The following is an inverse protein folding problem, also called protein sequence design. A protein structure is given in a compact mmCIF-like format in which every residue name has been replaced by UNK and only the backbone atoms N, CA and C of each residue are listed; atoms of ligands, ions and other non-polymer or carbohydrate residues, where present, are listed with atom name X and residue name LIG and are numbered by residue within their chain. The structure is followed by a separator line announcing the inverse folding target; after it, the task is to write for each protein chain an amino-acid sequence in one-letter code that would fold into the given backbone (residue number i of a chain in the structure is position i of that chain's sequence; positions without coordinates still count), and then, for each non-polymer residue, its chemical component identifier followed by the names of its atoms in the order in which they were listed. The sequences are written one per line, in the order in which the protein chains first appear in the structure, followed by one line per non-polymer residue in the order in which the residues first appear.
data_IF_319352635643
#
_entry.id   IF_319352635643
#
_cell.length_a   1.000
_cell.length_b   1.000
_cell.length_c   1.000
_cell.angle_alpha   90.00
_cell.angle_beta   90.00
_cell.angle_gamma   90.00
#
_symmetry.space_group_name_H-M   'P 1'
#
loop_
_entity.id
_entity.type
_entity.pdbx_description
1 polymer ?
#
# COMPACT_ATOMS: atom_id res chain seq x y z
N UNK A 1 16.39 -48.11 -37.34
CA UNK A 1 15.24 -48.20 -36.55
C UNK A 1 15.48 -47.74 -35.07
N UNK A 2 16.63 -47.05 -34.94
CA UNK A 2 17.09 -46.20 -33.71
C UNK A 2 16.41 -44.99 -33.73
N UNK A 3 15.83 -44.14 -35.03
CA UNK A 3 15.35 -42.81 -35.18
C UNK A 3 14.01 -42.59 -34.72
N UNK A 4 13.14 -44.19 -34.17
CA UNK A 4 11.76 -44.33 -33.95
C UNK A 4 11.81 -43.98 -32.01
N UNK A 5 13.09 -44.43 -31.28
CA UNK A 5 12.79 -44.72 -30.09
C UNK A 5 13.20 -43.70 -29.22
N UNK A 6 13.64 -42.44 -29.84
CA UNK A 6 14.28 -41.17 -29.22
C UNK A 6 13.31 -40.14 -29.39
N UNK A 7 12.46 -40.44 -30.20
CA UNK A 7 10.97 -39.39 -29.90
C UNK A 7 10.08 -39.45 -28.88
N UNK A 8 9.99 -40.70 -28.45
CA UNK A 8 9.09 -41.34 -27.32
C UNK A 8 9.97 -41.11 -25.99
N UNK A 9 11.18 -40.91 -25.94
CA UNK A 9 11.76 -40.51 -24.36
C UNK A 9 11.67 -38.92 -24.47
N UNK A 10 11.70 -38.18 -24.91
CA UNK A 10 11.55 -36.42 -24.60
C UNK A 10 10.05 -36.45 -24.88
N UNK A 11 9.34 -36.60 -24.72
CA UNK A 11 8.01 -36.12 -24.04
C UNK A 11 7.19 -36.75 -23.27
N UNK A 12 8.16 -37.87 -22.08
CA UNK A 12 7.61 -37.87 -20.72
C UNK A 12 8.32 -37.33 -19.90
N UNK A 13 9.61 -36.08 -20.23
CA UNK A 13 10.14 -35.11 -19.21
C UNK A 13 9.46 -34.24 -19.44
N UNK A 14 8.62 -33.81 -19.44
CA UNK A 14 7.76 -32.47 -20.09
C UNK A 14 6.76 -32.42 -18.56
N UNK A 15 6.60 -33.55 -17.96
CA UNK A 15 5.08 -33.25 -16.22
C UNK A 15 6.14 -33.13 -15.52
N UNK A 16 8.07 -33.73 -15.48
CA UNK A 16 8.38 -33.22 -14.04
C UNK A 16 8.65 -32.17 -13.37
N UNK A 17 7.88 -31.11 -12.67
CA UNK A 17 7.81 -30.29 -12.08
C UNK A 17 7.93 -28.56 -12.14
N UNK A 18 7.02 -28.70 -12.35
CA UNK A 18 6.57 -27.35 -11.79
C UNK A 18 6.99 -27.24 -10.35
N UNK A 19 8.39 -27.51 -9.72
CA UNK A 19 8.94 -27.10 -8.59
C UNK A 19 8.98 -25.89 -8.28
N UNK A 20 7.91 -24.93 -8.58
CA UNK A 20 7.70 -23.59 -7.49
C UNK A 20 7.24 -23.45 -6.53
N UNK A 21 8.19 -24.37 -5.61
CA UNK A 21 8.02 -23.54 -4.56
C UNK A 21 8.41 -22.09 -4.25
N UNK A 22 7.67 -21.68 -4.93
CA UNK A 22 7.09 -20.42 -4.11
C UNK A 22 7.66 -20.07 -2.63
N UNK A 23 8.98 -19.63 -2.19
CA UNK A 23 9.54 -19.49 -1.32
C UNK A 23 8.85 -18.59 -0.72
N UNK A 24 7.61 -18.44 0.29
CA UNK A 24 6.94 -17.68 0.56
C UNK A 24 7.92 -16.45 1.09
N UNK A 25 7.66 -15.04 0.42
CA UNK A 25 8.22 -14.01 0.16
C UNK A 25 7.87 -13.23 1.91
N UNK A 26 8.50 -13.59 2.59
CA UNK A 26 7.87 -12.59 4.02
C UNK A 26 7.53 -11.22 3.56
N UNK A 27 6.70 -11.26 3.11
CA UNK A 27 5.80 -10.05 2.63
C UNK A 27 5.87 -9.39 4.40
N UNK A 28 7.41 -8.15 4.41
CA UNK A 28 7.07 -7.61 5.42
C UNK A 28 5.78 -6.68 5.69
N UNK A 29 4.80 -6.58 6.59
CA UNK A 29 3.98 -5.89 6.91
C UNK A 29 4.19 -4.54 6.70
N UNK A 30 3.84 -3.43 5.22
CA UNK A 30 4.08 -2.41 5.55
C UNK A 30 4.04 -1.68 6.51
N UNK A 31 5.05 -0.55 6.61
CA UNK A 31 4.77 0.19 8.24
C UNK A 31 4.02 0.78 8.22
N UNK A 32 3.29 1.45 9.60
CA UNK A 32 2.55 2.18 9.54
C UNK A 32 2.58 3.58 8.60
N UNK A 33 3.44 3.71 8.55
CA UNK A 33 3.91 5.22 8.43
C UNK A 33 3.74 5.05 6.40
N UNK A 34 4.38 4.09 5.92
CA UNK A 34 3.75 3.38 4.47
C UNK A 34 2.22 3.41 4.40
N UNK A 35 1.89 2.88 5.34
CA UNK A 35 0.52 2.60 4.87
C UNK A 35 -0.60 3.97 5.30
N UNK A 36 -0.32 4.96 6.40
CA UNK A 36 -0.79 6.07 5.92
C UNK A 36 -0.49 6.94 4.99
N UNK A 37 0.76 6.84 4.40
CA UNK A 37 0.69 7.67 3.24
C UNK A 37 -0.23 7.23 2.08
N UNK A 38 -0.28 5.73 2.03
CA UNK A 38 -1.02 5.24 0.95
C UNK A 38 -2.21 5.26 1.00
N UNK A 39 -2.95 5.90 2.47
CA UNK A 39 -4.67 6.26 2.74
C UNK A 39 -4.35 7.66 2.24
N UNK A 40 -3.57 8.62 2.37
CA UNK A 40 -3.74 10.27 2.05
C UNK A 40 -3.39 9.96 0.58
N UNK A 41 -2.76 9.23 -0.36
CA UNK A 41 -2.49 8.91 -1.36
C UNK A 41 -3.78 8.82 -2.36
N UNK A 42 -4.53 7.68 -1.51
CA UNK A 42 -6.05 6.83 -1.67
C UNK A 42 -6.83 8.47 -2.03
N UNK A 43 -7.09 9.51 -0.54
CA UNK A 43 -7.91 9.86 -0.98
C UNK A 43 -7.67 11.24 -1.59
N UNK A 44 -6.48 11.48 -1.75
CA UNK A 44 -5.45 12.44 -3.18
C UNK A 44 -6.73 11.86 -4.40
N UNK A 45 -6.25 10.91 -4.54
CA UNK A 45 -6.69 10.25 -6.05
C UNK A 45 -8.43 10.23 -5.69
N UNK A 46 -9.03 9.61 -4.88
CA UNK A 46 -10.59 9.31 -4.93
C UNK A 46 -11.26 10.68 -4.33
N UNK A 47 -10.79 11.57 -3.48
CA UNK A 47 -11.48 12.30 -2.79
C UNK A 47 -12.65 12.05 -1.70
N UNK A 48 -12.17 10.90 -1.57
CA UNK A 48 -13.54 10.10 -0.48
C UNK A 48 -12.95 9.67 0.88
N UNK A 49 -13.63 9.92 1.98
CA UNK A 49 -13.02 9.93 3.00
C UNK A 49 -13.69 8.63 3.70
N UNK A 50 -13.30 7.38 2.95
CA UNK A 50 -13.14 5.75 3.40
C UNK A 50 -13.05 5.77 4.50
N UNK A 51 -13.45 4.36 4.64
CA UNK A 51 -13.05 3.15 6.54
C UNK A 51 -11.54 3.28 6.23
N UNK A 52 -11.04 3.63 5.39
CA UNK A 52 -9.09 3.76 5.51
C UNK A 52 -8.70 4.59 5.79
N UNK A 53 -9.69 6.07 6.29
CA UNK A 53 -9.30 7.00 6.99
C UNK A 53 -9.54 6.33 8.57
N UNK A 54 -10.12 5.46 8.71
CA UNK A 54 -10.42 4.54 10.17
C UNK A 54 -9.18 4.35 10.88
N UNK A 55 -7.85 4.37 11.86
CA UNK A 55 -6.99 4.58 12.35
C UNK A 55 -6.09 4.93 11.33
N UNK A 56 -6.38 6.25 10.56
CA UNK A 56 -5.15 6.75 9.95
C UNK A 56 -4.56 8.11 11.14
N UNK A 57 -5.15 8.37 11.52
CA UNK A 57 -4.84 9.22 12.81
C UNK A 57 -3.80 8.34 13.88
N UNK A 58 -4.09 7.04 14.36
CA UNK A 58 -3.22 6.23 15.58
C UNK A 58 -1.69 5.65 14.46
N UNK A 59 -1.98 5.96 12.98
CA UNK A 59 -0.73 5.46 12.25
C UNK A 59 0.05 6.98 11.98
N UNK A 60 -0.45 7.90 12.10
CA UNK A 60 -0.20 9.10 12.26
C UNK A 60 0.77 9.38 13.50
N UNK A 61 0.15 8.79 14.62
CA UNK A 61 0.70 9.07 15.74
C UNK A 61 1.65 8.31 16.12
N UNK A 62 1.89 7.02 15.62
CA UNK A 62 3.41 6.09 15.46
C UNK A 62 4.19 6.89 14.71
N UNK A 63 4.14 7.91 14.07
CA UNK A 63 5.17 9.15 13.62
C UNK A 63 5.70 9.52 14.65
N UNK A 64 5.41 9.72 16.24
CA UNK A 64 5.62 10.60 16.81
C UNK A 64 6.66 9.85 17.70
N UNK A 65 6.88 8.51 17.73
CA UNK A 65 8.09 7.85 18.15
C UNK A 65 9.48 8.11 17.35
N UNK A 66 9.22 8.18 15.98
CA UNK A 66 11.09 8.39 14.90
C UNK A 66 10.40 10.02 15.37
N UNK A 67 9.67 11.14 14.69
CA UNK A 67 9.53 12.16 14.56
C UNK A 67 8.56 12.92 15.17
N UNK A 68 8.84 13.85 16.10
CA UNK A 68 7.36 14.22 16.97
C UNK A 68 7.31 15.54 16.50
N UNK A 69 7.47 16.29 15.94
CA UNK A 69 7.12 17.21 14.69
C UNK A 69 6.67 16.96 13.73
N UNK A 70 7.00 15.98 12.91
CA UNK A 70 6.41 15.64 12.06
C UNK A 70 5.57 14.89 11.99
N UNK A 71 4.64 14.01 13.01
CA UNK A 71 3.96 13.82 13.61
C UNK A 71 2.72 14.93 14.37
N UNK A 72 3.03 16.15 14.65
CA UNK A 72 2.20 17.07 15.17
C UNK A 72 1.85 18.33 13.85
N UNK A 73 2.68 17.79 12.72
CA UNK A 73 2.17 18.50 11.63
C UNK A 73 0.94 17.76 10.56
N UNK A 74 1.45 16.36 10.63
CA UNK A 74 0.51 15.29 10.04
C UNK A 74 -0.65 15.42 10.63
N UNK A 75 -1.06 15.24 12.37
CA UNK A 75 -1.94 15.00 13.10
C UNK A 75 -3.38 16.66 12.95
N UNK A 76 -2.35 18.04 12.29
CA UNK A 76 -2.97 18.76 12.35
C UNK A 76 -3.61 19.12 10.82
N UNK A 77 -2.96 18.30 9.53
CA UNK A 77 -3.35 18.26 8.68
C UNK A 77 -4.78 17.54 8.51
N UNK A 78 -4.43 16.15 9.28
CA UNK A 78 -5.85 15.07 9.37
C UNK A 78 -6.84 15.86 10.30
N UNK A 79 -6.62 16.47 11.16
CA UNK A 79 -7.89 17.54 11.60
C UNK A 79 -8.39 18.30 10.60
N UNK A 80 -7.60 18.89 9.92
CA UNK A 80 -8.49 19.73 8.77
C UNK A 80 -8.80 18.88 7.79
N UNK A 81 -8.32 17.61 7.40
CA UNK A 81 -8.99 16.83 6.48
C UNK A 81 -10.46 16.16 6.96
N UNK A 82 -10.60 16.33 8.25
CA UNK A 82 -11.42 15.97 8.80
C UNK A 82 -12.74 17.07 9.04
N UNK A 83 -12.31 18.34 8.99
CA UNK A 83 -13.02 19.42 8.91
C UNK A 83 -13.28 19.70 7.87
N UNK A 84 -13.07 18.99 6.37
CA UNK A 84 -13.48 19.49 5.05
C UNK A 84 -15.18 18.50 5.14
N UNK A 85 -15.90 19.25 4.64
CA UNK A 85 -17.06 18.93 4.66
C UNK A 85 -17.22 17.68 3.39
N UNK A 86 -17.65 16.83 3.38
CA UNK A 86 -17.47 15.31 2.45
C UNK A 86 -18.10 15.73 0.86
N UNK A 87 -18.95 16.88 0.76
CA UNK A 87 -19.20 17.13 -0.52
C UNK A 87 -18.15 18.42 -1.53
N UNK A 88 -17.02 18.84 -0.31
CA UNK A 88 -16.12 19.54 -1.06
C UNK A 88 -15.10 18.74 -1.39
N UNK A 89 -14.99 18.15 -1.94
CA UNK A 89 -14.04 16.81 -3.30
C UNK A 89 -12.19 17.31 -3.06
N UNK A 90 -12.29 18.46 -4.05
CA UNK A 90 -11.69 19.53 -4.11
C UNK A 90 -10.42 19.43 -2.90
N UNK A 91 -11.34 20.34 -2.30
CA UNK A 91 -10.44 20.34 -0.97
C UNK A 91 -9.87 19.57 -0.18
N UNK A 92 -10.23 18.08 0.07
CA UNK A 92 -10.44 17.13 0.20
C UNK A 92 -8.93 16.28 -0.24
N UNK A 93 -9.10 16.13 -1.80
CA UNK A 93 -7.91 15.75 -2.60
C UNK A 93 -6.54 16.65 -2.20
N UNK A 94 -6.86 18.53 -2.45
CA UNK A 94 -5.31 18.91 -2.22
C UNK A 94 -5.10 18.58 -0.95
N UNK A 95 -5.82 19.34 0.39
CA UNK A 95 -5.38 18.41 1.66
C UNK A 95 -4.82 17.05 2.03
N UNK A 96 -5.35 16.23 1.39
CA UNK A 96 -4.61 14.97 1.70
C UNK A 96 -3.42 14.54 0.59
N UNK A 97 -3.49 15.24 -0.44
CA UNK A 97 -2.12 15.73 -1.24
C UNK A 97 -0.80 16.05 -0.50
N UNK A 98 -1.16 17.21 -0.41
CA UNK A 98 -0.43 18.16 0.54
C UNK A 98 0.58 17.19 2.13
N UNK A 99 -0.56 16.70 2.60
CA UNK A 99 -0.05 15.84 3.76
C UNK A 99 1.05 14.73 3.04
N UNK A 100 0.16 13.68 2.07
CA UNK A 100 0.98 12.51 1.33
C UNK A 100 2.29 13.19 1.27
N UNK A 101 2.61 14.64 0.42
CA UNK A 101 3.67 14.96 0.09
C UNK A 101 4.72 15.37 1.15
N UNK A 102 4.00 15.59 2.75
CA UNK A 102 5.41 15.85 3.75
C UNK A 102 5.43 14.29 4.28
N UNK A 103 5.37 13.16 3.93
CA UNK A 103 5.94 12.01 4.43
C UNK A 103 7.37 12.09 3.68
#
# INVERSE_FOLDING_TARGET
MLARLICCVLLMSALVGCDGREQGVAVEPPSSIQLAKAVLEEIASSGELNSSVEGLQDRLESVRESDPAKADELLAGYTKLMAIPRGNVSKIKATAKEMAEKF
#
